data_IF_356462895623
#
_entry.id   IF_356462895623
#
_cell.length_a   1.000
_cell.length_b   1.000
_cell.length_c   1.000
_cell.angle_alpha   90.00
_cell.angle_beta   90.00
_cell.angle_gamma   90.00
#
_symmetry.space_group_name_H-M   'P 1'
#
loop_
_entity.id
_entity.type
_entity.pdbx_description
1 polymer ?
#
# COMPACT_ATOMS: atom_id res chain seq x y z
N UNK A 1 -13.63 4.89 24.20
CA UNK A 1 -13.78 5.46 23.05
C UNK A 1 -13.45 4.77 21.74
N UNK A 2 -11.98 4.54 21.90
CA UNK A 2 -11.51 3.81 20.73
C UNK A 2 -11.25 2.80 20.22
N UNK A 3 -11.46 1.89 21.56
CA UNK A 3 -11.56 0.61 21.12
C UNK A 3 -12.78 -0.23 20.69
N UNK A 4 -14.04 0.98 21.07
CA UNK A 4 -15.24 0.55 20.53
C UNK A 4 -15.45 0.88 19.22
N UNK A 5 -15.02 1.95 18.39
CA UNK A 5 -15.07 2.65 16.81
C UNK A 5 -13.71 1.84 16.29
N UNK A 6 -13.06 1.52 16.73
CA UNK A 6 -11.90 0.59 16.01
C UNK A 6 -12.60 -0.63 15.79
N UNK A 7 -12.94 -1.46 16.73
CA UNK A 7 -13.25 -2.41 16.70
C UNK A 7 -14.52 -2.69 15.64
N UNK A 8 -15.76 -1.76 15.85
CA UNK A 8 -16.39 -1.69 14.58
C UNK A 8 -15.88 -1.64 13.17
N UNK A 9 -14.72 -0.36 13.03
CA UNK A 9 -14.07 -0.28 11.51
C UNK A 9 -13.82 -1.98 11.14
N UNK A 10 -13.44 -2.58 12.06
CA UNK A 10 -12.53 -3.92 11.96
C UNK A 10 -13.55 -4.59 11.13
N UNK A 11 -14.90 -4.52 12.08
CA UNK A 11 -15.92 -5.71 11.70
C UNK A 11 -16.23 -5.22 9.76
N UNK A 12 -17.57 -3.71 10.06
CA UNK A 12 -17.70 -3.03 8.55
C UNK A 12 -16.44 -3.40 7.35
N UNK A 13 -15.67 -2.57 7.68
CA UNK A 13 -14.67 -2.75 6.62
C UNK A 13 -13.86 -4.12 5.91
N UNK A 14 -13.73 -4.63 7.18
CA UNK A 14 -13.90 -6.73 7.39
C UNK A 14 -14.83 -7.21 6.41
N UNK A 15 -15.74 -6.90 6.75
CA UNK A 15 -16.79 -7.29 5.36
C UNK A 15 -16.37 -7.29 4.26
N UNK A 16 -16.65 -5.73 4.27
CA UNK A 16 -16.44 -5.03 2.42
C UNK A 16 -15.23 -5.68 1.75
N UNK A 17 -14.44 -5.72 3.03
CA UNK A 17 -12.90 -6.53 2.31
C UNK A 17 -13.10 -7.79 1.68
N UNK A 18 -13.66 -8.54 2.69
CA UNK A 18 -14.45 -9.84 1.65
C UNK A 18 -15.17 -9.67 0.52
N UNK A 19 -16.04 -9.00 0.59
CA UNK A 19 -17.16 -8.68 -0.39
C UNK A 19 -16.72 -8.22 -1.55
N UNK A 20 -15.83 -7.40 -1.22
CA UNK A 20 -14.73 -7.08 -3.00
C UNK A 20 -13.98 -8.07 -3.17
N UNK A 21 -13.25 -9.04 -2.68
CA UNK A 21 -12.60 -10.25 -2.96
C UNK A 21 -12.82 -10.76 -4.12
N UNK A 22 -12.05 -11.16 -5.11
CA UNK A 22 -12.38 -12.24 -6.34
C UNK A 22 -11.12 -12.15 -6.86
N UNK A 23 -10.54 -13.11 -6.80
CA UNK A 23 -9.53 -14.22 -7.36
C UNK A 23 -8.57 -13.58 -7.95
N UNK A 24 -10.13 -12.87 -9.65
CA UNK A 24 -9.12 -12.16 -10.73
C UNK A 24 -8.05 -10.66 -10.30
N UNK A 25 -8.29 -10.07 -9.09
CA UNK A 25 -7.59 -9.34 -8.77
C UNK A 25 -6.12 -8.81 -8.76
N UNK A 26 -5.62 -10.05 -8.58
CA UNK A 26 -3.77 -10.63 -8.23
C UNK A 26 -3.39 -10.75 -9.88
N UNK A 27 -4.40 -10.28 -10.82
CA UNK A 27 -3.34 -10.69 -12.35
C UNK A 27 -3.75 -9.19 -12.86
N UNK A 28 -4.24 -8.09 -11.38
CA UNK A 28 -4.44 -6.35 -12.38
C UNK A 28 -3.81 -5.86 -11.58
N UNK A 29 -2.62 -5.20 -11.73
CA UNK A 29 -1.47 -4.75 -10.62
C UNK A 29 -2.75 -3.28 -10.00
N UNK A 30 -3.19 -2.76 -11.00
CA UNK A 30 -3.82 -1.66 -10.25
C UNK A 30 -5.17 -1.66 -9.48
N UNK A 31 -5.39 -2.93 -9.34
CA UNK A 31 -6.98 -3.34 -8.62
C UNK A 31 -6.14 -4.04 -7.19
N UNK A 32 -5.10 -5.02 -7.07
CA UNK A 32 -4.37 -5.71 -6.27
C UNK A 32 -4.01 -4.96 -5.24
N UNK A 33 -3.27 -3.75 -5.42
CA UNK A 33 -2.64 -3.04 -4.71
C UNK A 33 -3.72 -2.40 -3.95
N UNK A 34 -4.46 -1.69 -4.09
CA UNK A 34 -5.73 -0.71 -3.95
C UNK A 34 -6.55 -2.20 -2.80
N UNK A 35 -6.65 -3.20 -2.88
CA UNK A 35 -6.98 -4.35 -2.28
C UNK A 35 -6.17 -5.01 -1.12
N UNK A 36 -4.67 -4.62 -0.91
CA UNK A 36 -3.98 -4.87 0.01
C UNK A 36 -3.69 -3.68 0.57
N UNK A 37 -4.03 -2.65 0.23
CA UNK A 37 -3.92 -1.31 1.20
C UNK A 37 -4.92 -0.88 1.77
N UNK A 38 -5.91 -1.39 1.31
CA UNK A 38 -7.34 -1.23 2.23
C UNK A 38 -7.25 -2.88 3.15
N UNK A 39 -6.82 -4.22 2.91
CA UNK A 39 -6.48 -5.00 4.24
C UNK A 39 -5.66 -4.25 5.12
N UNK A 40 -4.45 -3.56 5.27
CA UNK A 40 -3.72 -3.06 5.77
C UNK A 40 -4.32 -1.79 6.11
N UNK A 41 -5.54 -0.88 5.79
CA UNK A 41 -6.27 -0.34 6.85
C UNK A 41 -7.50 -1.24 7.97
N UNK A 42 -7.72 -2.46 7.42
CA UNK A 42 -8.26 -3.07 8.07
C UNK A 42 -7.37 -3.64 9.38
N UNK A 43 -6.49 -4.16 9.22
CA UNK A 43 -5.08 -4.29 10.00
C UNK A 43 -4.85 -3.27 11.23
N UNK A 44 -4.79 -1.90 10.50
CA UNK A 44 -4.43 -0.85 11.48
C UNK A 44 -5.44 -0.84 12.21
N UNK A 45 -6.95 -0.79 11.90
CA UNK A 45 -7.90 -0.81 13.20
C UNK A 45 -7.66 -2.05 14.00
N UNK A 46 -7.20 -2.93 13.80
CA UNK A 46 -6.65 -4.22 14.85
C UNK A 46 -6.09 -3.75 15.46
N UNK A 47 -4.66 -3.29 15.16
CA UNK A 47 -3.80 -2.74 15.97
C UNK A 47 -4.08 -1.57 17.16
N UNK A 48 -4.78 -0.86 16.93
CA UNK A 48 -5.60 0.23 17.31
C UNK A 48 -6.53 -0.19 18.16
N UNK A 49 -7.48 -1.14 18.19
CA UNK A 49 -8.28 -2.15 19.19
C UNK A 49 -7.70 -2.87 20.40
N UNK A 50 -6.17 -3.65 19.92
CA UNK A 50 -5.40 -4.04 20.81
C UNK A 50 -4.63 -3.06 21.46
N UNK A 51 -4.40 -1.85 21.12
CA UNK A 51 -3.43 -1.18 21.46
C UNK A 51 -4.17 -0.54 23.35
N UNK A 52 -5.88 -0.92 23.00
CA UNK A 52 -6.07 -0.65 24.26
C UNK A 52 -5.71 -1.49 25.69
N UNK A 53 -5.22 -2.68 24.90
CA UNK A 53 -4.50 -3.85 26.89
C UNK A 53 -2.99 -3.63 26.04
N UNK A 54 -2.47 -3.45 24.74
CA UNK A 54 -1.18 -3.43 24.63
C UNK A 54 -0.44 -1.95 23.90
N UNK A 55 -0.41 -0.34 24.78
CA UNK A 55 -0.49 0.82 24.30
C UNK A 55 1.01 1.00 23.52
N UNK A 56 1.93 -0.10 23.43
CA UNK A 56 2.91 0.02 22.91
C UNK A 56 2.77 0.01 21.45
N UNK A 57 1.93 -1.19 21.33
CA UNK A 57 1.37 -1.56 19.40
C UNK A 57 0.66 -0.33 18.86
N UNK A 58 0.70 0.93 19.71
CA UNK A 58 -0.15 2.06 18.76
C UNK A 58 0.76 2.39 17.70
N UNK A 59 2.19 2.23 18.25
CA UNK A 59 3.20 2.83 16.95
C UNK A 59 3.26 1.94 15.86
N UNK A 60 3.20 0.65 16.18
CA UNK A 60 2.66 -0.15 15.36
C UNK A 60 1.84 0.17 13.91
N UNK A 61 0.28 0.17 14.77
CA UNK A 61 -0.41 0.78 13.94
C UNK A 61 -0.31 1.54 13.33
N UNK A 62 0.31 2.95 13.54
CA UNK A 62 0.60 3.99 12.99
C UNK A 62 1.26 3.75 11.26
N UNK A 63 2.46 2.97 11.26
CA UNK A 63 3.20 2.46 10.67
C UNK A 63 1.75 1.33 9.40
N UNK A 64 1.49 0.46 10.00
CA UNK A 64 0.19 -0.40 9.23
C UNK A 64 -0.48 0.35 8.34
N UNK A 65 -1.35 1.69 9.00
CA UNK A 65 -1.76 2.48 8.38
C UNK A 65 -1.30 3.61 7.59
N UNK A 66 -0.06 3.95 7.61
CA UNK A 66 1.17 4.81 6.66
C UNK A 66 1.38 4.30 5.72
N UNK A 67 2.60 3.11 6.08
CA UNK A 67 3.45 3.16 5.31
C UNK A 67 2.47 1.58 4.34
N UNK A 68 1.84 0.94 5.01
CA UNK A 68 1.16 -0.74 4.28
C UNK A 68 -0.50 0.26 4.03
N UNK A 69 -1.40 0.43 4.38
CA UNK A 69 -2.77 1.51 3.63
C UNK A 69 -2.35 2.65 2.69
N UNK A 70 -1.58 3.85 3.40
CA UNK A 70 -1.99 4.38 2.79
C UNK A 70 -0.91 4.83 1.64
N UNK A 71 0.63 3.98 1.75
CA UNK A 71 2.07 4.15 1.43
C UNK A 71 1.26 3.40 -0.43
N UNK A 72 0.68 2.01 -0.02
CA UNK A 72 0.20 1.31 -1.64
C UNK A 72 -0.95 2.19 -2.15
N UNK A 73 -2.18 2.58 -1.40
CA UNK A 73 -3.00 2.90 -1.96
C UNK A 73 -2.73 4.15 -2.94
N UNK A 74 -1.47 5.00 -1.83
CA UNK A 74 -1.65 6.45 -2.84
C UNK A 74 -0.77 6.20 -4.38
N UNK A 75 0.17 5.21 -4.04
CA UNK A 75 1.06 5.09 -5.12
C UNK A 75 0.34 3.86 -6.24
N UNK A 76 -0.75 3.13 -5.68
CA UNK A 76 -1.47 2.65 -6.54
C UNK A 76 -2.61 3.85 -7.47
N UNK A 77 -2.87 4.90 -6.89
CA UNK A 77 -4.12 5.93 -7.36
C UNK A 77 -2.78 6.32 -8.27
N UNK A 78 -1.43 7.13 -7.70
CA UNK A 78 -0.58 7.82 -8.66
C UNK A 78 -0.30 7.19 -10.15
N UNK A 79 -0.23 5.72 -9.95
CA UNK A 79 -0.13 4.95 -11.45
C UNK A 79 -1.62 4.92 -12.01
N UNK A 80 -2.46 4.58 -11.39
CA UNK A 80 -3.56 4.41 -12.12
C UNK A 80 -3.95 6.00 -12.69
N UNK A 81 -4.49 7.00 -11.92
CA UNK A 81 -4.62 8.08 -12.55
C UNK A 81 -3.55 8.89 -13.60
N UNK A 82 -2.36 9.08 -13.18
CA UNK A 82 -0.85 8.96 -14.22
C UNK A 82 -1.79 8.23 -16.12
N UNK A 83 -1.80 7.09 -15.64
CA UNK A 83 -2.05 6.55 -16.69
C UNK A 83 -3.22 6.89 -17.94
N UNK A 84 -4.66 6.87 -16.94
CA UNK A 84 -6.15 7.14 -17.46
C UNK A 84 -5.93 8.67 -17.95
N UNK A 85 -5.23 9.69 -17.44
CA UNK A 85 -4.83 10.42 -17.92
C UNK A 85 -3.92 10.96 -18.68
N UNK A 86 -3.22 10.48 -19.09
CA UNK A 86 -2.05 10.23 -20.24
C UNK A 86 -2.81 9.43 -21.38
N UNK A 87 -3.95 9.10 -21.62
CA UNK A 87 -4.36 8.20 -22.60
C UNK A 87 -4.42 6.80 -22.77
N UNK A 88 -3.53 6.34 -21.72
CA UNK A 88 -3.04 4.96 -21.82
C UNK A 88 -4.07 3.83 -21.34
N UNK A 89 -4.20 2.60 -21.96
CA UNK A 89 -4.62 1.72 -21.47
C UNK A 89 -4.37 1.11 -20.04
N UNK A 90 -5.58 0.93 -19.25
CA UNK A 90 -5.19 0.83 -17.86
C UNK A 90 -5.55 -0.83 -17.71
N UNK A 91 -6.10 -1.37 -18.50
CA UNK A 91 -6.24 -3.13 -18.76
C UNK A 91 -4.49 -3.93 -18.49
N UNK A 92 -3.57 -2.73 -19.32
CA UNK A 92 -2.57 -3.29 -19.83
C UNK A 92 -1.30 -2.43 -18.91
N UNK A 93 -1.65 -1.93 -18.11
CA UNK A 93 -0.14 -1.55 -17.03
C UNK A 93 1.02 -2.20 -17.28
N UNK A 94 2.08 -1.27 -17.16
CA UNK A 94 3.26 -1.88 -17.30
C UNK A 94 3.51 -2.65 -16.15
N UNK A 95 4.70 -3.82 -16.40
CA UNK A 95 4.97 -4.89 -15.72
C UNK A 95 5.48 -4.55 -14.35
N UNK A 96 6.44 -3.51 -14.19
CA UNK A 96 7.08 -3.09 -12.99
C UNK A 96 6.29 -2.41 -12.61
N UNK A 97 5.09 -2.20 -12.46
CA UNK A 97 4.22 -1.46 -11.12
C UNK A 97 4.25 -3.17 -10.47
N UNK A 98 3.48 -3.98 -10.58
CA UNK A 98 4.12 -5.41 -10.04
C UNK A 98 5.15 -5.21 -9.02
N UNK A 99 6.16 -5.12 -9.47
CA UNK A 99 7.64 -4.76 -8.54
C UNK A 99 7.37 -3.66 -7.23
N UNK A 100 6.94 -2.59 -7.96
CA UNK A 100 6.82 -1.51 -7.14
C UNK A 100 6.52 -1.55 -6.27
N UNK A 101 4.70 -2.52 -6.31
CA UNK A 101 3.73 -2.52 -5.24
C UNK A 101 4.35 -3.67 -4.63
N UNK A 102 5.14 -4.37 -4.62
CA UNK A 102 5.27 -5.63 -4.24
C UNK A 102 6.41 -5.26 -2.96
N UNK A 103 7.44 -4.36 -3.72
CA UNK A 103 8.67 -4.26 -2.26
C UNK A 103 8.01 -3.03 -1.63
N UNK A 104 6.99 -2.05 -1.72
CA UNK A 104 6.38 -1.35 -1.11
C UNK A 104 5.71 -2.25 -0.02
N UNK A 105 5.00 -3.25 -0.38
CA UNK A 105 4.18 -4.10 0.97
C UNK A 105 4.85 -4.74 1.57
N UNK A 106 6.33 -5.12 1.06
CA UNK A 106 7.74 -5.52 1.72
C UNK A 106 8.14 -4.71 2.95
N UNK A 107 8.05 -3.88 2.01
CA UNK A 107 8.64 -2.48 3.36
C UNK A 107 8.04 -2.07 4.22
N UNK A 108 6.59 -2.47 4.05
CA UNK A 108 5.07 -2.05 5.38
C UNK A 108 5.55 -3.47 5.93
N UNK A 109 5.31 -4.68 5.73
CA UNK A 109 5.85 -6.25 6.45
C UNK A 109 7.04 -6.13 7.08
N UNK A 110 7.95 -5.52 6.57
CA UNK A 110 9.26 -5.94 7.31
C UNK A 110 9.22 -4.44 8.47
N UNK A 111 8.92 -3.11 8.36
CA UNK A 111 8.46 -1.83 9.31
C UNK A 111 7.30 -2.69 10.41
N UNK A 112 6.56 -3.70 10.21
CA UNK A 112 5.71 -3.88 11.03
C UNK A 112 6.13 -4.83 12.06
N UNK A 113 6.64 -6.25 11.12
CA UNK A 113 6.62 -7.78 11.36
C UNK A 113 8.24 -7.71 12.23
N UNK A 114 8.89 -7.22 12.04
CA UNK A 114 10.16 -7.53 12.54
C UNK A 114 10.39 -6.87 13.77
N UNK A 115 9.66 -5.54 14.44
CA UNK A 115 9.78 -5.07 15.69
C UNK A 115 9.12 -6.06 16.32
N UNK A 116 7.79 -6.35 15.87
CA UNK A 116 6.82 -7.20 17.09
C UNK A 116 7.66 -8.79 17.13
N UNK A 117 9.05 -9.68 16.48
CA UNK A 117 9.04 -10.26 16.32
C UNK A 117 10.83 -10.72 17.55
N UNK A 118 11.08 -8.94 17.38
CA UNK A 118 12.38 -8.83 18.64
C UNK A 118 13.31 -8.81 19.05
N UNK A 119 13.87 -9.88 17.91
CA UNK A 119 15.35 -10.08 17.49
C UNK A 119 15.77 -9.50 16.60
N UNK A 120 15.67 -8.51 15.71
CA UNK A 120 16.69 -7.70 14.90
C UNK A 120 16.35 -5.93 15.91
N UNK A 121 17.88 -6.17 15.45
CA UNK A 121 18.26 -4.28 15.65
C UNK A 121 17.51 -3.25 14.97
N UNK A 122 16.93 -2.43 15.78
CA UNK A 122 15.92 -1.38 15.44
C UNK A 122 16.30 -0.92 14.18
N UNK A 123 17.33 -0.28 14.44
CA UNK A 123 18.12 0.36 13.52
C UNK A 123 18.28 -0.10 11.96
N UNK A 124 18.38 -1.51 12.06
CA UNK A 124 18.66 -2.44 10.75
C UNK A 124 17.05 -2.55 10.04
N UNK A 125 16.13 -2.52 10.85
CA UNK A 125 15.10 -2.73 10.74
C UNK A 125 14.64 -1.49 10.00
N UNK A 126 14.58 -0.20 10.61
CA UNK A 126 14.28 1.20 10.20
C UNK A 126 15.05 1.12 8.44
N UNK A 127 16.67 0.68 8.56
CA UNK A 127 17.02 0.93 7.13
C UNK A 127 16.91 0.20 5.92
N UNK A 128 16.33 -1.20 6.42
CA UNK A 128 15.78 -2.07 5.56
C UNK A 128 14.33 -2.17 5.05
N UNK A 129 13.74 -1.51 5.53
CA UNK A 129 12.29 -1.18 5.12
C UNK A 129 12.03 -0.14 4.21
N UNK A 130 13.26 0.99 4.73
CA UNK A 130 13.61 2.78 4.20
C UNK A 130 13.95 2.05 2.56
N UNK A 131 14.91 1.15 2.70
CA UNK A 131 15.89 0.93 1.19
C UNK A 131 14.46 0.39 0.14
N UNK A 132 14.16 -0.60 1.00
CA UNK A 132 13.12 -0.85 0.20
C UNK A 132 11.79 -0.08 -0.37
N UNK A 133 11.36 0.66 0.51
CA UNK A 133 10.78 1.94 0.01
C UNK A 133 11.09 2.52 -1.12
N UNK A 134 12.60 3.12 -1.12
CA UNK A 134 13.25 4.63 -1.62
C UNK A 134 13.52 3.13 -3.08
N UNK A 135 13.44 2.47 -3.03
CA UNK A 135 13.72 1.50 -4.19
C UNK A 135 12.03 1.21 -5.14
N UNK A 136 11.01 1.10 -4.13
CA UNK A 136 10.19 0.88 -4.85
C UNK A 136 9.55 2.19 -5.70
N UNK A 137 9.67 3.47 -4.90
CA UNK A 137 9.40 5.03 -5.69
C UNK A 137 10.49 4.91 -6.88
N UNK A 138 11.65 4.70 -6.53
CA UNK A 138 12.62 5.20 -7.73
C UNK A 138 12.38 4.62 -8.54
N UNK A 139 11.97 3.22 -8.76
CA UNK A 139 11.32 2.21 -10.19
C UNK A 139 9.79 2.62 -10.67
N UNK A 140 9.15 3.44 -9.80
CA UNK A 140 8.20 3.77 -9.90
C UNK A 140 8.74 5.19 -10.66
N UNK A 141 9.10 6.09 -10.22
CA UNK A 141 9.62 7.59 -10.80
C UNK A 141 9.97 7.18 -12.38
N UNK A 142 11.10 6.41 -12.07
CA UNK A 142 11.86 5.80 -13.69
C UNK A 142 10.95 5.54 -14.45
N UNK A 143 10.25 4.56 -14.25
CA UNK A 143 9.49 4.22 -15.49
C UNK A 143 8.02 5.53 -15.79
N UNK A 144 7.41 6.10 -14.92
CA UNK A 144 6.25 7.00 -14.84
C UNK A 144 7.43 8.55 -15.37
N UNK A 145 7.96 8.72 -15.03
CA UNK A 145 8.62 10.21 -15.60
C UNK A 145 8.74 9.84 -17.50
N UNK A 146 8.93 8.76 -18.07
CA UNK A 146 8.83 8.63 -19.08
C UNK A 146 7.62 8.73 -19.66
N UNK A 147 6.72 8.20 -19.28
CA UNK A 147 4.69 8.73 -19.70
C UNK A 147 4.80 10.28 -19.17
N UNK A 148 4.91 10.72 -17.80
CA UNK A 148 4.59 12.35 -17.85
C UNK A 148 5.44 13.04 -18.87
N UNK A 149 6.48 12.90 -19.42
CA UNK A 149 6.97 14.08 -20.15
C UNK A 149 6.94 13.27 -21.55
N UNK A 150 6.11 12.58 -22.31
CA UNK A 150 5.73 12.44 -23.22
C UNK A 150 4.06 12.80 -23.07
N UNK A 151 3.82 13.87 -24.70
CA UNK A 151 2.76 13.32 -25.13
C UNK A 151 1.32 12.20 -25.11
N UNK A 152 0.58 12.86 -24.70
CA UNK A 152 -0.78 11.89 -24.20
C UNK A 152 -0.69 11.20 -25.72
N UNK A 153 -1.04 9.75 -25.87
CA UNK A 153 -0.99 8.72 -26.89
C UNK A 153 -2.37 8.34 -27.70
N UNK A 154 -3.38 9.85 -27.17
CA UNK A 154 -4.75 9.95 -28.17
C UNK A 154 -4.63 11.29 -28.42
N UNK A 155 -3.77 11.68 -28.55
CA UNK A 155 -2.98 12.88 -29.29
C UNK A 155 -4.18 14.37 -28.83
N UNK A 156 -4.89 13.90 -27.52
CA UNK A 156 -5.56 15.11 -27.03
C UNK A 156 -4.94 16.29 -26.37
N UNK A 157 -5.75 17.19 -25.74
CA UNK A 157 -4.53 18.34 -24.96
C UNK A 157 -4.60 17.69 -23.58
N UNK A 158 -3.26 17.79 -23.11
CA UNK A 158 -2.49 16.97 -21.83
C UNK A 158 -1.37 16.77 -21.59
#
# INVERSE_FOLDING_TARGET
MLLAVSSINVVLHGWRLVGWYNSQIWQKPLVWVLHVGYAFLVIGFVFVAVSAYMPWLHFIALHVFTVGGIGLITMGMMARVSYGHTGRDLHHPPAVLGYCFSLLALSALVRIALPLIGVFDYSMVITLSGLLWILAFALFVMKYLQIWLKPRVDGKPG
#
